data_IF_363526850809
#
_entry.id   IF_363526850809
#
_cell.length_a   1.000
_cell.length_b   1.000
_cell.length_c   1.000
_cell.angle_alpha   90.00
_cell.angle_beta   90.00
_cell.angle_gamma   90.00
#
_symmetry.space_group_name_H-M   'P 1'
#
loop_
_entity.id
_entity.type
_entity.pdbx_description
1 polymer ?
#
# COMPACT_ATOMS: atom_id res chain seq x y z
N UNK A 1 -0.45 -11.77 -2.70
CA UNK A 1 -0.30 -10.53 -2.73
C UNK A 1 0.92 -10.71 -1.68
N UNK A 2 1.84 -9.16 -2.75
CA UNK A 2 3.25 -8.77 -2.00
C UNK A 2 3.01 -7.43 -1.25
N UNK A 3 3.51 -7.28 -0.13
CA UNK A 3 3.08 -5.56 0.81
C UNK A 3 4.53 -5.50 1.44
N UNK A 4 4.33 -4.31 1.81
CA UNK A 4 6.15 -4.02 2.42
C UNK A 4 6.32 -4.64 3.85
N UNK A 5 5.46 -4.64 5.01
CA UNK A 5 5.42 -4.41 5.67
C UNK A 5 4.84 -5.59 6.68
N UNK A 6 4.84 -5.84 7.98
CA UNK A 6 3.67 -6.28 8.90
C UNK A 6 2.29 -5.51 9.24
N UNK A 7 2.25 -4.22 8.68
CA UNK A 7 0.88 -3.37 9.05
C UNK A 7 -0.08 -3.93 8.13
N UNK A 8 0.87 -3.83 6.64
CA UNK A 8 -0.12 -3.82 5.58
C UNK A 8 -0.66 -5.48 5.76
N UNK A 9 0.26 -6.65 6.40
CA UNK A 9 -0.32 -7.59 6.26
C UNK A 9 -1.23 -8.09 7.10
N UNK A 10 -1.54 -7.73 8.54
CA UNK A 10 -2.86 -7.55 9.72
C UNK A 10 -3.33 -6.82 9.35
N UNK A 11 -3.94 -5.83 8.12
CA UNK A 11 -4.65 -5.11 7.84
C UNK A 11 -5.53 -5.84 7.11
N UNK A 12 -4.67 -6.46 5.97
CA UNK A 12 -5.30 -6.99 4.49
C UNK A 12 -5.78 -8.74 4.76
N UNK A 13 -5.19 -8.92 6.14
CA UNK A 13 -5.71 -10.22 6.61
C UNK A 13 -6.93 -10.45 7.14
N UNK A 14 -7.01 -9.35 7.78
CA UNK A 14 -8.69 -8.98 8.52
C UNK A 14 -9.35 -8.97 7.69
N UNK A 15 -9.01 -8.03 6.65
CA UNK A 15 -10.02 -7.13 5.29
C UNK A 15 -10.79 -8.46 4.78
N UNK A 16 -9.54 -9.39 4.22
CA UNK A 16 -10.06 -10.58 3.67
C UNK A 16 -10.66 -11.15 3.85
N UNK A 17 -10.40 -11.95 5.52
CA UNK A 17 -10.65 -12.97 6.05
C UNK A 17 -12.72 -12.76 6.48
N UNK A 18 -12.94 -11.51 6.45
CA UNK A 18 -13.87 -10.77 6.69
C UNK A 18 -14.99 -11.16 5.22
N UNK A 19 -14.30 -10.44 4.53
CA UNK A 19 -14.86 -10.45 2.74
C UNK A 19 -14.99 -12.21 2.77
N UNK A 20 -13.96 -13.10 2.49
CA UNK A 20 -14.06 -14.00 2.31
C UNK A 20 -13.42 -15.18 3.52
N UNK A 21 -13.89 -15.49 4.08
CA UNK A 21 -13.04 -16.73 5.44
C UNK A 21 -12.52 -17.48 4.83
N UNK A 22 -12.57 -18.21 3.78
CA UNK A 22 -11.85 -19.35 3.03
C UNK A 22 -10.97 -18.82 1.68
N UNK A 23 -10.45 -17.45 1.69
CA UNK A 23 -9.30 -17.08 0.94
C UNK A 23 -8.14 -17.62 1.03
N UNK A 24 -7.59 -18.38 1.66
CA UNK A 24 -6.30 -18.94 1.64
C UNK A 24 -6.44 -19.82 0.63
N UNK A 25 -7.94 -20.90 1.31
CA UNK A 25 -8.39 -21.80 0.01
C UNK A 25 -8.69 -21.91 -1.09
N UNK A 26 -8.83 -20.77 -1.09
CA UNK A 26 -8.99 -20.68 -2.49
C UNK A 26 -7.62 -19.91 -3.24
N UNK A 27 -6.62 -20.08 -2.03
CA UNK A 27 -5.13 -19.66 -2.55
C UNK A 27 -4.68 -18.68 -2.57
N UNK A 28 -5.19 -17.41 -2.39
CA UNK A 28 -4.74 -16.50 -1.58
C UNK A 28 -3.96 -16.33 -0.64
N UNK A 29 -3.05 -15.72 -0.58
CA UNK A 29 -1.50 -15.45 -0.04
C UNK A 29 -1.36 -13.93 0.18
N UNK A 30 -0.86 -13.30 1.33
CA UNK A 30 -0.23 -12.39 1.77
C UNK A 30 1.00 -12.41 2.39
N UNK A 31 2.03 -12.06 1.41
CA UNK A 31 3.53 -11.85 1.87
C UNK A 31 4.04 -10.57 2.34
N UNK A 32 4.58 -10.11 3.53
CA UNK A 32 5.27 -8.99 3.62
C UNK A 32 6.77 -9.55 3.02
N UNK A 33 7.30 -8.48 2.29
CA UNK A 33 8.33 -8.80 1.62
C UNK A 33 9.47 -8.18 2.51
N UNK A 34 8.76 -7.52 3.76
CA UNK A 34 10.35 -6.83 4.72
C UNK A 34 11.11 -5.86 3.97
N UNK A 35 10.36 -4.99 3.91
CA UNK A 35 11.40 -3.54 3.44
C UNK A 35 10.34 -3.71 1.59
N UNK A 36 11.20 -2.97 0.50
CA UNK A 36 11.39 -2.78 -0.95
C UNK A 36 12.04 -4.01 -1.92
N UNK A 37 12.10 -5.03 -1.60
CA UNK A 37 12.54 -6.00 -2.42
C UNK A 37 12.03 -6.63 -3.15
N UNK A 38 10.46 -6.08 -3.47
CA UNK A 38 9.59 -6.73 -4.23
C UNK A 38 9.85 -7.46 -5.74
N UNK A 39 11.04 -6.73 -6.48
CA UNK A 39 11.28 -7.33 -8.09
C UNK A 39 11.86 -8.86 -7.82
N UNK A 40 12.49 -9.36 -6.54
CA UNK A 40 12.76 -10.51 -6.84
C UNK A 40 12.09 -11.60 -6.01
N UNK A 41 10.84 -11.07 -5.55
CA UNK A 41 9.40 -12.14 -5.49
C UNK A 41 9.27 -12.00 -6.39
N UNK A 42 8.78 -10.97 -7.29
CA UNK A 42 8.17 -11.09 -8.56
C UNK A 42 8.53 -12.04 -9.68
N UNK A 43 9.82 -11.71 -10.01
CA UNK A 43 10.92 -13.08 -10.72
C UNK A 43 10.66 -14.23 -10.56
N UNK A 44 10.94 -14.42 -8.82
CA UNK A 44 10.55 -16.02 -8.54
C UNK A 44 9.16 -16.17 -9.08
N UNK A 45 7.89 -15.40 -8.82
CA UNK A 45 6.43 -15.85 -8.63
C UNK A 45 6.21 -15.93 -9.96
N UNK A 46 6.95 -15.12 -11.30
CA UNK A 46 6.78 -15.05 -12.84
C UNK A 46 7.16 -16.58 -13.82
N UNK A 47 8.83 -17.04 -12.50
CA UNK A 47 9.34 -18.25 -13.41
C UNK A 47 7.98 -19.44 -13.05
N UNK A 48 7.37 -19.40 -11.28
CA UNK A 48 6.37 -20.29 -11.02
C UNK A 48 5.04 -20.15 -11.54
N UNK A 49 5.06 -19.08 -12.70
CA UNK A 49 3.64 -19.06 -13.11
C UNK A 49 2.65 -18.57 -12.12
N UNK A 50 2.68 -17.93 -11.00
CA UNK A 50 1.99 -17.81 -10.06
C UNK A 50 1.43 -16.23 -9.95
N UNK A 51 0.56 -16.18 -10.44
CA UNK A 51 -0.18 -14.67 -10.32
C UNK A 51 0.33 -13.71 -8.85
N UNK A 52 0.70 -12.41 -8.87
CA UNK A 52 1.07 -11.47 -8.07
C UNK A 52 0.47 -10.44 -8.21
N UNK A 53 -0.16 -9.89 -7.08
CA UNK A 53 0.08 -8.17 -6.98
C UNK A 53 1.08 -7.30 -6.00
N UNK A 54 1.22 -6.02 -6.38
CA UNK A 54 2.54 -5.38 -5.51
C UNK A 54 1.39 -4.03 -4.22
N UNK A 55 1.43 -4.37 -3.15
CA UNK A 55 0.80 -2.91 -2.63
C UNK A 55 1.90 -2.66 -2.26
N UNK A 56 2.30 -1.13 -2.68
CA UNK A 56 3.70 -0.57 -1.93
C UNK A 56 3.59 0.92 -1.69
N UNK A 57 4.01 1.80 -0.83
CA UNK A 57 4.04 3.15 -0.25
C UNK A 57 4.17 4.42 -1.59
N UNK A 58 3.96 5.16 -1.63
CA UNK A 58 4.49 6.38 -2.51
C UNK A 58 5.37 7.58 -1.58
N UNK A 59 6.69 6.79 -1.76
CA UNK A 59 7.87 6.79 -0.88
C UNK A 59 8.36 8.72 -1.44
N UNK A 60 8.40 9.44 -1.18
CA UNK A 60 10.00 10.23 -1.45
C UNK A 60 11.15 9.90 -0.34
N UNK A 61 12.76 9.87 -0.94
CA UNK A 61 13.64 9.68 -0.56
C UNK A 61 14.68 10.83 -0.57
N UNK A 62 15.32 11.29 -0.16
CA UNK A 62 16.70 12.49 -0.05
C UNK A 62 18.29 10.97 -0.61
N UNK A 63 18.54 11.09 -1.41
CA UNK A 63 19.72 10.53 -2.72
C UNK A 63 20.69 10.85 -1.18
N UNK A 64 21.72 10.10 -1.16
CA UNK A 64 22.53 10.59 -0.33
C UNK A 64 23.68 11.70 -0.91
N UNK A 65 24.16 12.77 -0.84
CA UNK A 65 24.80 13.84 -0.84
C UNK A 65 23.44 14.82 -1.54
N UNK A 66 22.47 14.37 -1.90
CA UNK A 66 21.76 15.29 -2.63
C UNK A 66 20.80 16.40 -1.56
N UNK A 67 20.10 17.46 -2.04
CA UNK A 67 19.15 18.44 -1.30
C UNK A 67 18.20 17.96 -1.81
N UNK A 68 17.43 17.31 -2.91
CA UNK A 68 15.48 17.25 -2.85
C UNK A 68 15.72 15.72 -2.69
N UNK A 69 14.30 15.37 -2.64
CA UNK A 69 13.72 13.94 -2.55
C UNK A 69 13.44 13.95 -4.14
N UNK A 70 13.84 12.58 -4.09
CA UNK A 70 13.29 11.76 -5.23
C UNK A 70 12.27 10.62 -5.22
N UNK A 71 11.42 10.61 -6.06
CA UNK A 71 10.02 10.13 -6.30
C UNK A 71 10.49 8.36 -6.24
N UNK A 72 10.83 7.68 -4.93
CA UNK A 72 11.36 6.77 -4.65
C UNK A 72 10.33 5.56 -4.74
N UNK A 73 8.98 5.67 -4.61
CA UNK A 73 7.74 4.83 -4.62
C UNK A 73 7.97 4.56 -6.47
N UNK A 74 7.68 5.20 -7.21
CA UNK A 74 7.64 4.81 -8.74
C UNK A 74 8.96 4.39 -9.44
N UNK A 75 10.32 5.04 -8.63
CA UNK A 75 11.39 4.16 -9.02
C UNK A 75 11.32 3.02 -8.53
N UNK A 76 10.48 2.44 -7.49
CA UNK A 76 10.66 0.64 -7.34
C UNK A 76 9.72 0.27 -8.32
N UNK A 77 8.15 1.14 -8.30
CA UNK A 77 7.23 0.87 -9.40
C UNK A 77 7.97 0.15 -10.82
N UNK A 78 8.61 1.54 -11.28
CA UNK A 78 9.59 1.14 -12.97
C UNK A 78 10.48 -0.32 -12.36
N UNK A 79 11.46 -0.39 -11.13
CA UNK A 79 11.85 -1.79 -11.19
C UNK A 79 11.25 -2.99 -11.03
N UNK A 80 10.33 -2.67 -10.61
CA UNK A 80 9.43 -4.36 -10.74
C UNK A 80 8.58 -4.50 -12.19
N UNK A 81 8.44 -3.87 -13.15
CA UNK A 81 8.23 -3.20 -14.62
C UNK A 81 9.32 -3.72 -15.40
N UNK A 82 10.53 -2.87 -14.82
CA UNK A 82 11.65 -3.54 -15.71
C UNK A 82 11.75 -2.23 -16.46
N UNK A 83 11.11 -1.46 -16.84
CA UNK A 83 11.24 -0.04 -17.47
C UNK A 83 11.02 1.07 -17.06
N UNK A 84 10.99 2.43 -17.50
CA UNK A 84 11.19 3.67 -17.05
C UNK A 84 9.58 3.85 -17.56
N UNK A 85 8.57 3.82 -17.03
CA UNK A 85 7.19 3.62 -17.18
C UNK A 85 6.30 5.25 -16.39
N UNK A 86 7.21 5.46 -15.19
CA UNK A 86 6.78 6.90 -14.50
C UNK A 86 7.80 7.45 -14.17
N UNK A 87 7.73 8.93 -14.49
CA UNK A 87 8.48 9.94 -13.91
C UNK A 87 9.67 10.06 -13.16
N UNK A 88 10.68 10.22 -12.89
CA UNK A 88 11.35 10.20 -11.88
C UNK A 88 11.31 11.52 -11.47
N UNK A 89 10.97 12.58 -10.54
CA UNK A 89 10.62 13.37 -10.22
C UNK A 89 11.37 14.14 -9.06
N UNK A 90 11.75 14.92 -9.12
CA UNK A 90 12.24 15.74 -6.98
C UNK A 90 11.45 16.88 -6.65
N UNK A 91 11.83 16.46 -5.37
CA UNK A 91 10.91 17.27 -5.01
C UNK A 91 11.74 18.01 -3.55
N UNK A 92 11.28 19.58 -2.83
CA UNK A 92 11.76 19.94 -2.03
C UNK A 92 12.09 19.09 -0.75
N UNK A 93 10.74 18.51 -0.32
CA UNK A 93 10.95 17.75 0.93
C UNK A 93 9.86 16.67 0.61
N UNK A 94 9.42 15.68 1.74
CA UNK A 94 8.70 14.58 1.75
C UNK A 94 7.75 14.59 2.40
N UNK A 95 6.89 15.99 2.06
CA UNK A 95 5.26 16.40 2.38
C UNK A 95 4.52 15.42 1.90
N UNK A 96 3.55 14.83 2.99
CA UNK A 96 1.99 14.54 2.05
C UNK A 96 1.60 15.68 1.06
N UNK A 97 1.52 16.92 1.24
CA UNK A 97 1.44 17.33 -0.03
C UNK A 97 2.15 17.63 -1.36
N UNK A 98 3.41 17.17 -1.50
CA UNK A 98 4.38 16.72 -2.37
C UNK A 98 4.03 15.73 -3.33
N UNK A 99 3.44 14.80 -1.83
CA UNK A 99 3.20 12.95 -2.45
C UNK A 99 2.11 12.63 -2.89
N UNK A 100 1.06 13.72 -2.89
CA UNK A 100 -0.67 13.74 -3.31
C UNK A 100 -0.46 14.59 -4.40
N UNK A 101 0.94 15.55 -4.91
CA UNK A 101 0.70 16.08 -6.46
C UNK A 101 1.38 15.13 -7.13
N UNK A 102 2.29 14.48 -6.90
CA UNK A 102 2.65 13.38 -8.03
C UNK A 102 2.01 11.98 -7.84
N UNK A 103 1.19 11.65 -7.32
CA UNK A 103 0.34 10.89 -7.37
C UNK A 103 -0.80 11.44 -8.68
N UNK A 104 -0.98 12.64 -8.42
CA UNK A 104 -2.80 13.04 -8.94
C UNK A 104 -1.91 13.43 -10.41
N UNK A 105 -0.55 13.98 -10.88
CA UNK A 105 -0.20 14.39 -11.82
C UNK A 105 0.10 13.46 -12.69
N UNK A 106 0.16 12.11 -12.20
CA UNK A 106 0.21 10.66 -12.49
C UNK A 106 -0.84 10.09 -12.86
N UNK A 107 -1.53 10.21 -12.31
CA UNK A 107 -2.90 8.96 -11.58
C UNK A 107 -3.18 8.05 -13.27
N UNK A 108 -3.36 8.54 -14.60
CA UNK A 108 -3.51 7.81 -15.28
C UNK A 108 -2.17 6.74 -16.01
N UNK A 109 -1.21 7.45 -15.47
CA UNK A 109 0.15 5.98 -15.74
C UNK A 109 -0.74 5.09 -14.21
N UNK A 110 -0.48 5.46 -13.16
CA UNK A 110 -0.89 4.86 -11.79
C UNK A 110 -1.89 3.72 -12.34
N UNK A 111 -3.19 4.20 -12.79
CA UNK A 111 -3.95 3.53 -13.31
C UNK A 111 -3.52 2.58 -14.54
N UNK A 112 -3.06 2.83 -15.31
CA UNK A 112 -2.28 1.82 -16.19
C UNK A 112 -1.64 0.96 -15.96
N UNK A 113 -0.26 0.86 -14.90
CA UNK A 113 0.46 -0.09 -14.58
C UNK A 113 -0.33 -0.92 -13.05
N UNK A 114 -1.46 -0.23 -12.75
CA UNK A 114 -2.41 -1.17 -11.59
C UNK A 114 -3.04 -2.26 -12.78
N UNK A 115 -3.74 -1.69 -13.73
CA UNK A 115 -4.38 -2.72 -14.94
C UNK A 115 -3.59 -3.66 -15.71
N UNK A 116 -2.38 -3.38 -16.04
CA UNK A 116 -1.39 -3.78 -16.55
C UNK A 116 -0.80 -4.96 -15.78
N UNK A 117 0.34 -4.34 -14.62
CA UNK A 117 1.26 -4.87 -14.00
C UNK A 117 0.89 -5.51 -12.59
N UNK A 118 -0.17 -5.28 -12.00
CA UNK A 118 -1.06 -5.63 -10.82
C UNK A 118 0.01 -5.06 -10.05
N UNK A 119 0.65 -3.39 -9.68
CA UNK A 119 1.11 -2.65 -9.26
C UNK A 119 0.00 -1.51 -8.76
N UNK A 120 0.30 -1.52 -7.19
CA UNK A 120 -0.76 -0.64 -6.87
C UNK A 120 -0.20 0.54 -5.54
N UNK A 121 0.25 1.83 -5.87
CA UNK A 121 0.54 2.80 -5.43
C UNK A 121 -0.13 3.23 -4.27
N UNK A 122 0.13 3.50 -2.82
CA UNK A 122 -0.31 4.11 -1.65
C UNK A 122 -0.43 5.59 -2.62
N UNK A 123 -1.31 6.09 -2.14
CA UNK A 123 -1.66 7.59 -2.63
C UNK A 123 -0.33 8.60 -1.66
N UNK A 124 -0.20 8.30 -0.72
CA UNK A 124 0.63 8.69 0.42
C UNK A 124 1.50 7.46 0.87
N UNK A 125 0.76 6.95 1.91
CA UNK A 125 1.34 5.61 2.50
C UNK A 125 0.29 4.87 3.20
N UNK A 126 0.03 3.44 3.85
CA UNK A 126 -0.93 2.61 4.57
C UNK A 126 -1.75 3.76 5.55
N UNK A 127 -1.54 4.20 5.91
CA UNK A 127 -2.10 5.16 7.57
C UNK A 127 -2.74 6.06 7.03
N UNK A 128 -1.96 6.81 6.05
CA UNK A 128 -3.18 7.95 5.56
C UNK A 128 -4.03 6.97 4.12
N UNK A 129 -3.77 6.51 3.58
CA UNK A 129 -4.81 5.71 2.72
C UNK A 129 -6.01 5.55 3.82
N UNK A 130 -5.70 4.68 5.02
CA UNK A 130 -6.66 4.02 5.88
C UNK A 130 -7.37 5.22 6.53
N UNK A 131 -6.97 6.58 7.07
CA UNK A 131 -7.14 7.74 7.69
C UNK A 131 -8.40 8.17 6.30
N UNK A 132 -8.16 8.21 5.22
CA UNK A 132 -9.10 8.80 3.82
C UNK A 132 -10.13 8.10 4.08
N UNK A 133 -10.56 6.87 4.21
CA UNK A 133 -11.46 5.84 4.53
C UNK A 133 -12.64 6.03 5.71
N UNK A 134 -11.71 5.77 6.97
CA UNK A 134 -12.22 5.86 7.76
C UNK A 134 -11.77 6.41 9.46
N UNK A 135 -11.42 7.87 9.15
CA UNK A 135 -10.94 8.59 9.74
C UNK A 135 -11.81 8.92 11.13
N UNK A 136 -13.12 9.22 11.28
CA UNK A 136 -13.69 9.58 12.05
C UNK A 136 -13.78 7.92 13.23
N UNK A 137 -13.85 7.07 12.56
CA UNK A 137 -13.92 6.07 13.43
C UNK A 137 -12.28 5.31 13.69
N UNK A 138 -11.29 5.67 13.27
CA UNK A 138 -9.74 5.45 13.78
C UNK A 138 -9.70 6.49 14.80
N UNK A 139 -10.23 8.30 15.16
CA UNK A 139 -10.14 8.53 15.67
C UNK A 139 -10.91 8.27 17.46
N UNK A 140 -12.14 7.56 17.14
CA UNK A 140 -12.83 6.86 17.99
C UNK A 140 -11.91 5.37 18.34
N UNK A 141 -11.54 4.92 17.81
CA UNK A 141 -10.83 3.42 17.80
C UNK A 141 -9.33 3.66 18.77
N UNK A 142 -8.74 4.46 18.59
CA UNK A 142 -7.47 5.15 18.76
C UNK A 142 -7.77 5.69 19.73
N UNK A 143 -8.63 6.45 20.34
CA UNK A 143 -8.53 7.48 21.20
C UNK A 143 -7.55 8.53 20.82
N UNK A 144 -7.48 9.41 19.58
CA UNK A 144 -6.60 10.06 19.16
C UNK A 144 -7.56 11.41 17.97
N UNK A 145 -7.11 12.65 18.07
CA UNK A 145 -7.19 13.39 16.80
C UNK A 145 -6.16 13.39 16.13
N UNK A 146 -5.49 12.55 15.23
CA UNK A 146 -4.59 12.24 15.12
C UNK A 146 -4.20 11.18 14.44
N UNK A 147 -4.89 10.34 14.09
CA UNK A 147 -5.01 8.44 14.20
C UNK A 147 -3.30 7.95 12.90
N UNK A 148 -3.15 8.94 12.13
CA UNK A 148 -1.96 8.98 10.77
C UNK A 148 -0.98 8.80 12.08
N UNK A 149 -0.71 10.01 12.93
CA UNK A 149 0.44 9.86 13.23
C UNK A 149 0.57 8.93 14.81
N UNK A 150 -0.56 8.60 14.63
CA UNK A 150 -0.62 7.40 15.97
C UNK A 150 0.00 5.83 15.56
N UNK A 151 -0.89 5.78 14.50
CA UNK A 151 -0.08 4.67 13.82
C UNK A 151 0.99 4.39 13.48
N UNK A 152 1.41 5.45 12.87
CA UNK A 152 3.45 5.71 12.17
C UNK A 152 4.26 5.47 13.15
N UNK A 153 3.78 5.98 14.96
CA UNK A 153 4.78 6.32 15.74
C UNK A 153 5.53 4.73 16.39
N UNK A 154 4.21 3.50 16.67
CA UNK A 154 4.59 1.83 16.43
C UNK A 154 3.90 1.38 15.60
N UNK A 155 4.05 1.59 14.08
CA UNK A 155 3.63 1.30 13.02
C UNK A 155 2.66 -0.52 13.27
N UNK A 156 3.22 -1.31 13.52
CA UNK A 156 2.73 -3.40 13.31
C UNK A 156 1.67 -3.40 15.23
N UNK A 157 2.64 -2.60 15.82
CA UNK A 157 1.87 -2.84 17.07
C UNK A 157 0.56 -2.04 17.26
N UNK A 158 0.59 -0.91 16.66
CA UNK A 158 -0.82 0.20 16.62
C UNK A 158 -1.84 -0.43 15.36
N UNK A 159 -1.00 -1.31 14.23
CA UNK A 159 -2.10 -1.66 13.66
C UNK A 159 -2.72 -3.09 14.18
N UNK A 160 -1.81 -3.98 14.79
CA UNK A 160 -2.69 -5.16 15.73
C UNK A 160 -3.67 -4.38 16.63
N UNK A 161 -3.69 -3.55 17.13
CA UNK A 161 -4.78 -3.30 18.27
C UNK A 161 -5.81 -2.72 17.60
N UNK A 162 -5.53 -2.22 16.14
CA UNK A 162 -6.51 -1.80 15.17
C UNK A 162 -7.39 -2.83 14.69
N UNK A 163 -6.74 -3.66 14.11
CA UNK A 163 -7.57 -4.45 13.16
C UNK A 163 -8.30 -5.86 13.98
N UNK A 164 -8.02 -5.99 15.81
CA UNK A 164 -9.01 -6.31 16.73
C UNK A 164 -10.13 -5.21 16.85
N UNK A 165 -9.82 -3.54 16.91
CA UNK A 165 -11.07 -3.08 17.53
C UNK A 165 -11.95 -2.73 15.77
N UNK A 166 -11.51 -2.57 14.59
CA UNK A 166 -12.20 -2.70 13.30
C UNK A 166 -13.29 -3.53 13.13
N UNK A 167 -14.46 -2.82 12.86
CA UNK A 167 -16.02 -3.76 12.49
C UNK A 167 -15.70 -4.12 10.78
N UNK A 168 -16.76 -5.43 11.27
CA UNK A 168 -16.66 -5.87 10.19
C UNK A 168 -17.53 -4.87 8.79
N UNK A 169 -18.06 -4.09 9.39
CA UNK A 169 -18.78 -3.09 8.32
C UNK A 169 -17.49 -1.91 7.37
N UNK A 170 -16.73 -1.67 8.65
CA UNK A 170 -15.31 -0.72 8.66
C UNK A 170 -14.43 -1.66 7.35
N UNK A 171 -14.01 -3.10 7.72
CA UNK A 171 -13.94 -3.99 6.43
C UNK A 171 -13.97 -4.26 5.19
N UNK A 172 -15.44 -3.58 5.02
CA UNK A 172 -16.20 -3.89 4.02
C UNK A 172 -16.07 -2.95 3.22
N UNK A 173 -16.18 -1.26 3.77
CA UNK A 173 -15.66 -0.05 3.27
C UNK A 173 -14.33 -0.11 3.13
N UNK A 174 -13.36 -0.25 3.67
CA UNK A 174 -11.87 -0.60 3.18
C UNK A 174 -11.38 -1.50 1.90
N UNK A 175 -12.28 -2.54 1.61
CA UNK A 175 -12.39 -3.70 0.44
C UNK A 175 -13.10 -3.09 -0.54
N UNK A 176 -14.02 -2.31 -0.66
CA UNK A 176 -14.44 -1.34 -1.63
C UNK A 176 -13.89 0.32 -2.41
N UNK A 177 -12.94 0.55 -1.55
CA UNK A 177 -12.45 1.77 -1.61
C UNK A 177 -11.22 2.00 -3.16
N UNK A 178 -10.87 2.69 -3.00
CA UNK A 178 -10.37 2.83 -4.81
C UNK A 178 -8.58 2.93 -4.11
N UNK A 179 -8.11 3.25 -3.23
CA UNK A 179 -6.83 2.91 -2.40
C UNK A 179 -6.39 1.74 -2.24
N UNK A 180 -7.92 0.94 -1.46
CA UNK A 180 -7.38 -0.84 -1.26
C UNK A 180 -8.00 -1.46 -2.46
N UNK A 181 -8.58 -1.11 -3.89
CA UNK A 181 -8.68 -1.78 -5.15
C UNK A 181 -7.79 -3.06 -4.97
N UNK A 182 -6.43 -3.18 -4.61
CA UNK A 182 -5.59 -3.79 -4.61
C UNK A 182 -6.22 -5.76 -4.06
N UNK A 183 -6.98 -5.45 -3.00
CA UNK A 183 -8.00 -6.72 -2.52
C UNK A 183 -8.64 -7.10 -2.78
N UNK A 184 -9.94 -6.24 -3.76
CA UNK A 184 -10.48 -6.72 -4.97
C UNK A 184 -10.07 -7.68 -5.83
N UNK A 185 -8.51 -6.88 -6.51
CA UNK A 185 -8.05 -7.59 -7.63
C UNK A 185 -7.47 -8.66 -7.52
N UNK A 186 -6.94 -8.90 -6.26
CA UNK A 186 -6.35 -10.75 -5.59
C UNK A 186 -7.89 -11.67 -5.60
N UNK A 187 -8.85 -11.14 -5.36
CA UNK A 187 -10.14 -12.38 -5.22
C UNK A 187 -10.46 -12.36 -6.93
N UNK A 188 -10.14 -11.77 -7.60
CA UNK A 188 -10.69 -12.35 -8.94
C UNK A 188 -9.64 -13.79 -9.41
#
# INVERSE_FOLDING_TARGET
MLVEGPSELLLFERVLSTINPFYEVDGIYILSVEGVGFSQYCKILNALKIKWIVKTDNDLRRPRGKSDYVAYGFQRCNKIIGEETLPIQSYPDDSIANKRTLYAENKEALDDIRANCGIFLSVVDLENDLDEVLHDNLCEYLDTSDPVAYLQKAKHFHMADLVEAITDADCRTIFGHYNFACLEEITK
#
